data_IF_003540667960
#
_entry.id   IF_003540667960
#
_cell.length_a   1.000
_cell.length_b   1.000
_cell.length_c   1.000
_cell.angle_alpha   90.00
_cell.angle_beta   90.00
_cell.angle_gamma   90.00
#
_symmetry.space_group_name_H-M   'P 1'
#
loop_
_entity.id
_entity.type
_entity.pdbx_description
1 polymer ?
#
# COMPACT_ATOMS: atom_id res chain seq x y z
N UNK A 1 -7.70 2.90 10.87
CA UNK A 1 -7.67 4.38 11.12
C UNK A 1 -8.32 4.71 12.53
N UNK A 2 -7.58 5.63 13.10
CA UNK A 2 -8.62 5.48 14.77
C UNK A 2 -9.91 6.27 14.63
N UNK A 3 -10.26 6.34 15.96
CA UNK A 3 -12.10 6.33 15.61
C UNK A 3 -12.07 7.97 15.65
N UNK A 4 -11.13 8.85 16.19
CA UNK A 4 -10.93 10.31 15.85
C UNK A 4 -10.88 10.73 14.15
N UNK A 5 -10.50 9.76 13.42
CA UNK A 5 -10.06 10.31 12.03
C UNK A 5 -11.28 9.38 11.00
N UNK A 6 -11.76 8.30 11.92
CA UNK A 6 -13.30 8.21 11.21
C UNK A 6 -14.39 9.20 10.86
N UNK A 7 -14.24 10.37 11.67
CA UNK A 7 -15.53 11.42 11.69
C UNK A 7 -15.24 12.53 10.48
N UNK A 8 -13.54 12.32 10.07
CA UNK A 8 -12.97 12.81 8.46
C UNK A 8 -12.86 12.07 7.53
N UNK A 9 -13.46 10.85 7.69
CA UNK A 9 -13.50 9.97 6.88
C UNK A 9 -14.70 9.89 5.15
N UNK A 10 -13.96 10.26 4.19
CA UNK A 10 -15.55 10.56 3.63
C UNK A 10 -16.61 9.32 3.47
N UNK A 11 -17.94 9.92 3.99
CA UNK A 11 -19.18 8.78 3.73
C UNK A 11 -19.83 8.11 2.05
N UNK A 12 -18.84 9.02 0.57
CA UNK A 12 -18.74 8.30 -0.20
C UNK A 12 -17.66 7.26 0.07
N UNK A 13 -16.68 7.28 0.45
CA UNK A 13 -15.57 6.40 0.10
C UNK A 13 -16.12 5.30 1.37
N UNK A 14 -16.71 5.43 2.20
CA UNK A 14 -16.78 4.03 3.20
C UNK A 14 -18.19 3.32 2.27
N UNK A 15 -19.15 4.26 1.20
CA UNK A 15 -19.94 3.56 0.50
C UNK A 15 -19.51 2.81 -0.87
N UNK A 16 -18.85 3.26 -1.19
CA UNK A 16 -18.19 2.62 -2.38
C UNK A 16 -17.14 1.24 -1.86
N UNK A 17 -16.08 1.56 -0.69
CA UNK A 17 -15.94 0.22 -0.20
C UNK A 17 -16.92 -0.83 0.42
N UNK A 18 -17.99 -0.63 0.37
CA UNK A 18 -19.33 -1.67 0.72
C UNK A 18 -19.99 -2.29 -0.33
N UNK A 19 -19.46 -1.06 -0.90
CA UNK A 19 -20.53 -1.62 -2.70
C UNK A 19 -19.34 -2.64 -3.57
N UNK A 20 -18.02 -2.34 -3.27
CA UNK A 20 -17.33 -2.60 -4.25
C UNK A 20 -16.78 -3.76 -3.58
N UNK A 21 -16.99 -4.74 -2.08
CA UNK A 21 -16.70 -5.55 -1.34
C UNK A 21 -17.93 -6.48 -1.06
N UNK A 22 -19.13 -5.48 -1.81
CA UNK A 22 -20.91 -6.23 -1.54
C UNK A 22 -21.27 -6.90 -0.16
N UNK A 23 -20.67 -5.83 0.71
CA UNK A 23 -20.72 -5.89 1.89
C UNK A 23 -22.23 -5.53 2.25
N UNK A 24 -22.97 -4.68 1.89
CA UNK A 24 -24.44 -4.68 2.20
C UNK A 24 -25.42 -5.51 1.23
N UNK A 25 -24.70 -6.86 0.66
CA UNK A 25 -25.75 -7.89 0.28
C UNK A 25 -25.99 -8.87 1.11
N UNK A 26 -26.82 -9.82 0.46
CA UNK A 26 -27.44 -11.14 1.30
C UNK A 26 -25.70 -11.96 1.76
N UNK A 27 -26.19 -12.45 2.63
CA UNK A 27 -24.82 -13.72 2.69
C UNK A 27 -24.67 -14.59 1.18
N UNK A 28 -25.74 -15.11 0.48
CA UNK A 28 -25.34 -15.84 -0.25
C UNK A 28 -24.77 -14.90 -2.12
N UNK A 29 -25.39 -13.77 -1.71
CA UNK A 29 -24.87 -13.21 -2.79
C UNK A 29 -23.43 -12.43 -2.82
N UNK A 30 -22.57 -12.71 -1.48
CA UNK A 30 -21.23 -12.12 -1.42
C UNK A 30 -19.87 -13.04 -2.76
N UNK A 31 -19.03 -12.78 -3.15
CA UNK A 31 -18.29 -13.09 -3.73
C UNK A 31 -17.61 -13.67 -2.58
N UNK A 32 -16.71 -15.00 -3.14
CA UNK A 32 -16.14 -15.52 -2.21
C UNK A 32 -14.93 -15.25 -2.32
N UNK A 33 -14.08 -14.78 -1.03
CA UNK A 33 -12.73 -14.37 -1.28
C UNK A 33 -11.54 -15.50 -1.19
N UNK A 34 -10.71 -14.66 -2.93
CA UNK A 34 -9.32 -15.56 -2.78
C UNK A 34 -8.27 -14.96 -2.33
N UNK A 35 -7.25 -15.88 -2.21
CA UNK A 35 -5.83 -15.53 -1.91
C UNK A 35 -4.99 -15.97 -2.74
N UNK A 36 -3.93 -15.34 -2.74
CA UNK A 36 -2.79 -15.96 -3.92
C UNK A 36 -2.00 -17.10 -3.16
N UNK A 37 -1.93 -18.45 -4.24
CA UNK A 37 -1.82 -20.02 -3.73
C UNK A 37 -0.50 -19.71 -3.04
N UNK A 38 0.48 -19.84 -1.53
CA UNK A 38 1.10 -19.85 -1.01
C UNK A 38 1.81 -17.98 -0.95
N UNK A 39 1.00 -17.29 -0.61
CA UNK A 39 1.61 -15.84 -0.53
C UNK A 39 1.71 -15.31 -2.04
N UNK A 40 1.73 -14.08 -1.96
CA UNK A 40 1.72 -13.00 -2.82
C UNK A 40 3.61 -12.88 -3.50
N UNK A 41 4.43 -13.71 -2.88
CA UNK A 41 6.10 -13.58 -3.19
C UNK A 41 5.39 -14.11 -4.75
N UNK A 42 4.59 -15.52 -4.90
CA UNK A 42 4.84 -16.22 -6.17
C UNK A 42 4.38 -15.32 -7.52
N UNK A 43 3.40 -14.73 -7.58
CA UNK A 43 3.06 -13.75 -8.63
C UNK A 43 4.83 -12.65 -8.98
N UNK A 44 4.62 -12.18 -7.72
CA UNK A 44 6.12 -10.98 -7.75
C UNK A 44 7.29 -12.12 -8.26
N UNK A 45 7.53 -13.10 -8.12
CA UNK A 45 8.61 -14.16 -8.59
C UNK A 45 8.34 -13.91 -10.19
N UNK A 46 6.95 -14.05 -10.90
CA UNK A 46 6.87 -14.45 -11.88
C UNK A 46 6.84 -13.08 -12.97
N UNK A 47 6.20 -11.71 -12.08
CA UNK A 47 6.88 -10.62 -12.65
C UNK A 47 8.34 -10.87 -12.92
N UNK A 48 9.25 -11.10 -11.55
CA UNK A 48 10.92 -10.71 -11.98
C UNK A 48 11.11 -11.82 -13.09
N UNK A 49 10.91 -12.95 -12.89
CA UNK A 49 11.44 -13.64 -14.02
C UNK A 49 10.79 -13.07 -15.46
N UNK A 50 9.80 -12.51 -16.04
CA UNK A 50 9.49 -11.73 -17.12
C UNK A 50 10.42 -10.97 -17.29
N UNK A 51 10.41 -9.80 -16.45
CA UNK A 51 10.87 -8.87 -16.51
C UNK A 51 12.51 -8.98 -16.77
N UNK A 52 13.46 -9.64 -16.29
CA UNK A 52 14.47 -9.98 -16.31
C UNK A 52 14.80 -10.95 -17.48
N UNK A 53 14.30 -11.95 -18.31
CA UNK A 53 14.12 -12.03 -19.64
C UNK A 53 14.29 -10.99 -20.86
N UNK A 54 14.13 -9.60 -20.30
CA UNK A 54 13.66 -9.10 -21.30
C UNK A 54 15.28 -8.08 -21.19
N UNK A 55 16.01 -7.86 -22.39
CA UNK A 55 17.46 -7.52 -22.41
C UNK A 55 17.34 -5.84 -22.42
N UNK A 56 16.05 -5.36 -22.68
CA UNK A 56 16.01 -4.09 -22.11
C UNK A 56 15.43 -3.46 -20.80
N UNK A 57 15.51 -4.36 -20.35
CA UNK A 57 14.94 -4.02 -18.69
C UNK A 57 15.91 -4.43 -17.85
N UNK A 58 16.22 -3.65 -16.96
CA UNK A 58 17.08 -3.88 -15.67
C UNK A 58 16.52 -3.80 -14.47
N UNK A 59 16.74 -4.43 -13.40
CA UNK A 59 16.30 -4.46 -12.13
C UNK A 59 17.02 -4.17 -11.07
N UNK A 60 17.16 -3.08 -10.61
CA UNK A 60 17.91 -2.89 -8.87
C UNK A 60 17.28 -3.11 -7.47
N UNK A 61 17.90 -4.49 -7.04
CA UNK A 61 17.08 -5.05 -5.31
C UNK A 61 18.03 -4.37 -4.74
N UNK A 62 17.54 -4.50 -3.55
CA UNK A 62 18.03 -3.79 -2.38
C UNK A 62 19.30 -2.09 -2.85
N UNK A 63 18.50 -1.27 -3.96
CA UNK A 63 19.25 -0.12 -3.76
C UNK A 63 18.14 0.95 -3.94
N UNK A 64 18.97 2.21 -2.36
CA UNK A 64 17.74 3.26 -1.65
C UNK A 64 18.12 4.61 -3.15
N UNK A 65 16.96 4.87 -3.86
CA UNK A 65 17.08 6.41 -4.53
C UNK A 65 17.40 7.15 -3.02
N UNK A 66 18.33 7.83 -3.41
CA UNK A 66 18.46 8.94 -2.58
C UNK A 66 17.71 10.88 -2.87
N UNK A 67 18.17 10.95 -4.28
CA UNK A 67 17.96 12.03 -4.88
C UNK A 67 17.40 11.98 -6.09
N UNK A 68 16.71 12.54 -6.72
CA UNK A 68 16.49 13.09 -7.87
C UNK A 68 16.50 14.56 -8.35
N UNK A 69 16.96 14.76 -9.60
CA UNK A 69 17.24 16.31 -10.23
C UNK A 69 16.75 16.26 -11.66
N UNK A 70 16.04 16.71 -11.65
CA UNK A 70 15.64 17.26 -13.29
C UNK A 70 15.85 17.92 -14.22
N UNK A 71 16.45 18.45 -14.83
CA UNK A 71 16.20 19.42 -16.18
C UNK A 71 15.69 19.45 -17.07
N UNK A 72 15.75 20.44 -18.20
CA UNK A 72 15.02 20.32 -19.29
C UNK A 72 14.61 18.80 -20.10
N UNK A 73 15.71 18.27 -20.07
CA UNK A 73 15.54 17.19 -21.10
C UNK A 73 16.17 15.91 -20.09
N UNK A 74 16.73 15.90 -19.30
CA UNK A 74 17.32 14.73 -18.62
C UNK A 74 16.58 14.85 -17.16
N UNK A 75 17.20 13.29 -16.57
CA UNK A 75 16.44 13.27 -14.71
C UNK A 75 17.68 12.40 -14.63
N UNK A 76 18.10 13.20 -13.11
CA UNK A 76 19.53 12.28 -12.91
C UNK A 76 19.29 11.73 -11.81
N UNK A 77 19.34 10.55 -11.22
CA UNK A 77 18.89 9.63 -10.19
C UNK A 77 20.25 9.11 -9.49
N UNK A 78 20.34 9.45 -8.49
CA UNK A 78 21.50 8.82 -7.32
C UNK A 78 20.68 8.12 -6.59
N UNK A 79 21.82 6.77 -6.37
CA UNK A 79 21.69 5.89 -5.68
C UNK A 79 22.41 5.61 -4.24
N UNK A 80 22.13 4.55 -3.35
CA UNK A 80 22.38 4.31 -2.29
C UNK A 80 24.29 3.66 -2.70
N UNK A 81 24.61 3.42 -4.12
CA UNK A 81 25.61 2.80 -4.01
C UNK A 81 26.55 3.42 -4.92
N UNK A 82 26.43 5.11 -4.85
CA UNK A 82 26.74 6.30 -5.48
C UNK A 82 26.98 6.00 -7.03
N UNK A 83 25.69 5.39 -7.67
CA UNK A 83 25.73 5.24 -9.22
C UNK A 83 25.07 6.55 -9.36
N UNK A 84 25.01 7.35 -9.98
CA UNK A 84 24.56 8.78 -11.00
C UNK A 84 23.89 8.13 -12.67
N UNK A 85 22.80 7.57 -12.94
CA UNK A 85 22.21 7.38 -13.87
C UNK A 85 21.48 8.61 -14.62
N UNK A 86 21.26 8.66 -15.65
CA UNK A 86 20.30 9.79 -16.71
C UNK A 86 19.26 8.82 -17.07
N UNK A 87 18.21 9.74 -17.41
CA UNK A 87 16.82 8.66 -17.79
C UNK A 87 16.31 10.04 -18.85
N UNK A 88 15.54 10.14 -19.42
CA UNK A 88 14.54 10.52 -20.10
C UNK A 88 12.75 10.81 -18.95
N UNK A 89 12.76 9.63 -18.39
CA UNK A 89 11.42 10.00 -18.28
C UNK A 89 11.54 9.00 -16.65
N UNK A 90 10.59 9.89 -15.64
CA UNK A 90 10.80 8.85 -13.97
C UNK A 90 9.24 8.62 -13.88
N UNK A 91 9.30 7.63 -13.57
CA UNK A 91 7.69 7.24 -12.72
C UNK A 91 7.77 6.43 -11.64
N UNK A 92 7.36 7.49 -10.72
CA UNK A 92 7.11 6.79 -9.05
C UNK A 92 6.16 6.27 -8.75
N UNK A 93 6.58 4.81 -8.47
CA UNK A 93 5.76 3.85 -7.95
C UNK A 93 5.30 4.31 -6.31
N UNK A 94 6.23 5.28 -5.69
CA UNK A 94 6.42 5.46 -3.78
C UNK A 94 5.24 6.50 -3.95
N UNK A 95 4.90 6.19 -2.47
CA UNK A 95 4.03 7.40 -1.90
C UNK A 95 4.53 8.62 -2.04
N UNK A 96 3.37 9.96 -2.03
CA UNK A 96 3.86 11.09 -2.39
C UNK A 96 4.71 11.53 -1.13
N UNK A 97 4.72 11.37 0.01
CA UNK A 97 5.66 12.04 0.67
C UNK A 97 6.99 11.19 0.45
N UNK A 98 7.72 10.10 0.34
CA UNK A 98 8.57 9.70 -0.36
C UNK A 98 9.19 10.02 -1.74
N UNK A 99 8.01 10.60 -2.25
CA UNK A 99 8.56 11.50 -3.77
C UNK A 99 9.04 12.68 -3.59
N UNK A 100 8.48 13.13 -2.55
CA UNK A 100 8.89 14.83 -2.30
C UNK A 100 10.01 14.77 -1.31
N UNK A 101 10.52 13.63 -0.53
CA UNK A 101 11.56 13.57 0.53
C UNK A 101 12.96 12.88 -1.20
N UNK A 102 12.84 12.89 -2.05
CA UNK A 102 13.91 12.56 -2.90
C UNK A 102 13.85 13.52 -3.72
N UNK A 103 13.13 13.97 -4.61
CA UNK A 103 13.09 15.14 -5.87
C UNK A 103 13.50 16.13 -5.08
N UNK A 104 14.70 16.43 -5.65
CA UNK A 104 15.39 17.93 -5.22
C UNK A 104 14.71 19.60 -5.73
N UNK A 105 14.11 19.15 -6.77
CA UNK A 105 13.35 19.86 -7.55
C UNK A 105 11.99 20.64 -7.94
N UNK A 106 11.45 20.08 -6.94
CA UNK A 106 9.89 20.47 -6.63
C UNK A 106 9.46 22.06 -6.78
N UNK A 107 8.70 21.72 -7.61
CA UNK A 107 8.17 23.38 -7.80
C UNK A 107 6.30 23.34 -7.17
N UNK A 108 5.85 24.62 -7.06
CA UNK A 108 4.86 24.99 -6.07
C UNK A 108 4.11 24.10 -6.66
N UNK A 109 3.68 23.98 -8.09
CA UNK A 109 2.54 23.08 -8.74
C UNK A 109 2.91 21.82 -8.19
N UNK A 110 3.52 20.88 -8.22
CA UNK A 110 3.84 19.76 -7.81
C UNK A 110 3.42 19.23 -6.24
N UNK A 111 4.45 20.58 -5.54
CA UNK A 111 3.98 20.56 -4.19
C UNK A 111 2.95 20.61 -3.65
N UNK A 112 1.83 21.70 -4.41
CA UNK A 112 0.70 22.12 -3.88
C UNK A 112 -0.88 20.95 -4.00
N UNK A 113 -0.25 19.40 -4.68
CA UNK A 113 -0.60 18.53 -4.96
C UNK A 113 -0.43 17.26 -4.06
N UNK A 114 0.93 16.76 -4.01
CA UNK A 114 1.69 15.79 -3.54
C UNK A 114 1.50 15.91 -2.03
N UNK A 115 1.94 16.78 -1.52
CA UNK A 115 1.96 17.44 -0.32
C UNK A 115 0.64 17.16 0.83
N UNK A 116 -0.68 17.07 -0.49
CA UNK A 116 -1.83 16.39 0.22
C UNK A 116 -2.04 15.21 1.12
N UNK A 117 -1.13 14.48 0.49
CA UNK A 117 -1.17 13.11 0.65
C UNK A 117 -0.27 12.90 1.79
N UNK A 118 -0.74 12.06 2.67
CA UNK A 118 0.17 12.03 4.29
C UNK A 118 0.16 10.23 4.37
N UNK A 119 0.83 10.06 5.12
CA UNK A 119 0.77 8.41 5.54
C UNK A 119 0.93 8.90 7.21
N UNK A 120 0.23 7.37 7.91
CA UNK A 120 0.25 7.02 9.11
C UNK A 120 1.14 5.98 9.08
N UNK A 121 2.14 5.76 10.09
CA UNK A 121 3.36 4.56 10.70
C UNK A 121 2.09 3.64 11.42
N UNK A 122 2.11 2.66 11.14
CA UNK A 122 1.51 1.49 11.93
C UNK A 122 2.62 -0.01 12.19
N UNK A 123 2.47 0.09 13.14
CA UNK A 123 3.60 -1.62 13.81
C UNK A 123 2.73 -2.77 13.62
N UNK A 124 3.13 -3.48 12.56
CA UNK A 124 2.75 -4.94 12.38
C UNK A 124 3.66 -6.31 12.89
N UNK A 125 3.36 -6.59 14.31
CA UNK A 125 3.07 -7.73 14.25
C UNK A 125 2.97 -9.26 14.19
N UNK A 126 4.04 -10.28 13.55
CA UNK A 126 3.95 -10.93 12.97
C UNK A 126 4.22 -12.13 14.05
N UNK A 127 3.24 -12.80 14.81
CA UNK A 127 3.47 -13.71 15.86
C UNK A 127 2.65 -14.78 16.28
N UNK A 128 2.66 -15.63 17.59
CA UNK A 128 1.76 -16.80 17.49
C UNK A 128 1.35 -16.59 19.26
N UNK A 129 0.79 -15.44 19.58
CA UNK A 129 0.46 -15.50 21.08
C UNK A 129 -0.70 -15.42 20.76
N UNK A 130 -1.34 -16.23 21.51
CA UNK A 130 -3.27 -16.24 21.46
C UNK A 130 -3.60 -15.34 22.38
N UNK A 131 -2.82 -14.77 23.28
CA UNK A 131 -3.90 -13.47 23.93
C UNK A 131 -4.28 -12.62 23.65
N UNK A 132 -3.62 -11.93 22.28
CA UNK A 132 -4.47 -11.05 21.67
C UNK A 132 -5.46 -11.22 20.98
N UNK A 133 -5.87 -12.74 21.04
CA UNK A 133 -7.17 -12.88 20.23
C UNK A 133 -8.23 -13.53 21.37
N UNK A 134 -9.68 -13.38 20.85
CA UNK A 134 -10.64 -13.36 22.04
C UNK A 134 -10.15 -14.60 22.47
N UNK A 135 -10.94 -14.79 23.98
CA UNK A 135 -10.69 -15.79 25.22
C UNK A 135 -11.22 -16.91 24.28
N UNK A 136 -12.58 -17.24 23.65
CA UNK A 136 -13.45 -18.26 23.42
C UNK A 136 -12.81 -18.40 21.58
N UNK A 137 -12.58 -19.32 21.37
CA UNK A 137 -11.54 -19.68 20.39
C UNK A 137 -12.77 -19.66 18.96
N UNK A 138 -13.70 -20.42 19.58
CA UNK A 138 -14.90 -20.14 18.58
C UNK A 138 -15.51 -19.57 17.99
N UNK A 139 -15.46 -17.93 18.32
CA UNK A 139 -15.91 -17.01 17.66
C UNK A 139 -14.57 -16.04 17.30
N UNK A 140 -13.15 -17.09 16.90
CA UNK A 140 -11.87 -16.21 16.56
C UNK A 140 -12.42 -16.28 14.55
N UNK A 141 -12.07 -14.80 14.21
CA UNK A 141 -12.52 -14.91 12.63
C UNK A 141 -11.49 -14.52 12.22
N UNK A 142 -10.94 -14.16 10.56
CA UNK A 142 -10.11 -13.75 9.82
C UNK A 142 -9.47 -12.47 10.70
N UNK A 143 -10.68 -11.72 10.94
CA UNK A 143 -10.18 -10.19 11.35
C UNK A 143 -10.52 -10.06 12.97
N UNK A 144 -9.91 -10.02 13.94
CA UNK A 144 -10.46 -9.53 15.22
C UNK A 144 -10.13 -8.02 15.63
N UNK A 145 -11.06 -7.75 15.89
CA UNK A 145 -11.09 -6.48 16.92
C UNK A 145 -11.09 -6.48 18.17
N UNK A 146 -9.92 -5.62 18.43
CA UNK A 146 -10.11 -4.94 20.00
C UNK A 146 -10.02 -4.02 20.39
N UNK A 147 -11.18 -3.07 21.39
CA UNK A 147 -11.15 -2.10 21.62
C UNK A 147 -11.00 -1.87 22.96
N UNK A 148 -10.21 -0.86 23.03
CA UNK A 148 -9.96 -0.63 25.04
C UNK A 148 -11.34 -0.25 25.89
N UNK A 149 -10.88 -0.14 26.82
CA UNK A 149 -12.84 -0.33 27.56
C UNK A 149 -12.76 1.38 28.05
N UNK A 150 -11.38 1.83 28.39
CA UNK A 150 -11.32 3.17 28.65
C UNK A 150 -10.89 4.51 27.90
N UNK A 151 -10.44 4.18 26.62
CA UNK A 151 -10.35 5.22 25.61
C UNK A 151 -10.22 4.56 24.05
N UNK A 152 -11.06 5.21 22.98
CA UNK A 152 -10.88 4.59 21.33
C UNK A 152 -9.67 5.34 20.70
N UNK A 153 -8.66 5.53 21.56
CA UNK A 153 -7.56 6.11 21.10
C UNK A 153 -6.96 5.25 19.97
N UNK A 154 -6.68 3.86 20.19
CA UNK A 154 -5.47 2.72 19.41
C UNK A 154 -6.88 1.42 19.00
N UNK A 155 -7.40 1.33 17.73
CA UNK A 155 -7.90 -0.09 17.59
C UNK A 155 -6.52 -1.00 17.32
N UNK A 156 -6.66 -1.60 17.89
CA UNK A 156 -5.92 -2.92 17.84
C UNK A 156 -6.73 -3.87 16.87
N UNK A 157 -5.78 -4.46 15.69
CA UNK A 157 -6.38 -5.70 14.88
C UNK A 157 -5.54 -6.61 14.50
N UNK A 158 -5.69 -8.04 14.93
CA UNK A 158 -5.31 -8.89 14.63
C UNK A 158 -6.34 -10.25 13.73
N UNK A 159 -5.57 -10.35 12.72
CA UNK A 159 -5.15 -11.07 11.67
C UNK A 159 -5.28 -12.79 12.07
N UNK A 160 -6.03 -13.25 11.92
CA UNK A 160 -5.66 -14.99 11.86
C UNK A 160 -5.44 -15.38 10.70
N UNK A 161 -3.83 -15.52 10.06
CA UNK A 161 -3.27 -16.20 8.82
C UNK A 161 -3.50 -17.23 8.65
N UNK A 162 -3.65 -18.08 9.33
CA UNK A 162 -3.77 -19.19 9.11
C UNK A 162 -5.36 -19.69 8.44
N UNK A 163 -6.07 -18.84 8.70
CA UNK A 163 -7.76 -18.61 8.28
C UNK A 163 -7.47 -17.71 6.94
N UNK A 164 -7.00 -17.17 6.87
CA UNK A 164 -7.01 -15.84 6.00
C UNK A 164 -6.56 -16.68 4.83
N UNK A 165 -5.40 -16.53 4.82
CA UNK A 165 -4.41 -17.41 3.76
C UNK A 165 -4.13 -19.18 3.78
N UNK A 166 -5.63 -20.35 4.46
CA UNK A 166 -5.18 -21.05 3.98
C UNK A 166 -4.30 -21.99 4.41
N UNK A 167 -3.61 -21.33 5.52
CA UNK A 167 -2.50 -22.23 5.83
C UNK A 167 -2.15 -23.11 6.72
N UNK A 168 -1.89 -24.12 6.17
CA UNK A 168 -2.32 -25.82 6.98
C UNK A 168 -0.78 -25.97 7.98
N UNK A 169 -1.13 -25.24 8.80
CA UNK A 169 -0.22 -25.57 10.24
C UNK A 169 -1.05 -25.78 11.82
N UNK A 170 -0.52 -26.46 12.12
CA UNK A 170 -1.21 -26.98 13.40
C UNK A 170 -0.97 -25.55 14.52
N UNK A 171 0.17 -24.40 14.30
CA UNK A 171 0.48 -23.32 15.19
C UNK A 171 -0.35 -22.46 14.58
N UNK A 172 -0.84 -21.36 15.55
CA UNK A 172 -1.39 -20.66 15.41
C UNK A 172 -0.38 -19.72 14.48
N UNK A 173 -0.44 -19.00 13.87
CA UNK A 173 0.17 -17.42 12.60
C UNK A 173 -1.00 -15.98 12.83
N UNK A 174 -0.58 -15.18 13.62
CA UNK A 174 -1.25 -14.01 13.71
C UNK A 174 -0.27 -12.84 12.77
N UNK A 175 -1.11 -12.03 12.39
CA UNK A 175 -0.65 -10.62 12.40
C UNK A 175 -1.36 -9.36 13.45
N UNK A 176 -0.65 -8.90 14.02
CA UNK A 176 -1.26 -7.98 14.89
C UNK A 176 -0.87 -6.58 14.52
N UNK A 177 -2.12 -5.25 14.63
CA UNK A 177 -1.54 -3.94 13.68
C UNK A 177 -1.81 -3.06 15.16
N UNK A 178 -0.67 -2.53 15.55
CA UNK A 178 -0.77 -1.84 16.40
C UNK A 178 -1.60 -2.17 18.24
N UNK A 179 -1.13 -3.26 18.88
CA UNK A 179 -1.66 -3.84 19.22
C UNK A 179 -1.34 -3.04 20.74
N UNK A 180 -2.81 -3.12 21.68
CA UNK A 180 -2.60 -2.24 23.13
C UNK A 180 -1.61 -2.94 23.93
N UNK A 181 -1.47 -4.14 23.91
CA UNK A 181 0.16 -4.50 24.41
C UNK A 181 0.63 -5.27 23.69
N UNK A 182 2.12 -5.74 23.28
CA UNK A 182 2.99 -6.16 22.51
C UNK A 182 2.33 -7.38 23.02
N UNK A 183 2.64 -8.28 21.31
CA UNK A 183 3.19 -9.63 21.85
C UNK A 183 4.07 -9.98 22.77
N UNK A 184 4.24 -11.28 23.38
CA UNK A 184 5.14 -12.06 24.23
C UNK A 184 6.09 -11.88 23.41
N UNK A 185 7.56 -11.46 23.95
CA UNK A 185 8.45 -11.66 23.38
C UNK A 185 8.90 -12.91 22.29
N UNK A 186 8.74 -14.15 22.97
CA UNK A 186 9.29 -15.51 22.52
C UNK A 186 7.89 -15.85 21.80
N UNK A 187 7.25 -15.31 21.57
CA UNK A 187 6.24 -15.53 20.46
C UNK A 187 6.49 -14.70 18.71
N UNK A 188 7.16 -13.47 19.27
CA UNK A 188 7.16 -12.52 18.01
C UNK A 188 8.55 -13.16 16.95
N UNK A 189 7.54 -13.64 15.90
CA UNK A 189 8.63 -13.63 14.66
C UNK A 189 9.57 -12.66 13.64
N UNK A 190 8.38 -11.40 13.54
CA UNK A 190 8.79 -10.00 12.87
C UNK A 190 8.18 -9.59 13.38
N UNK A 191 8.85 -8.06 13.95
CA UNK A 191 8.20 -6.73 13.60
C UNK A 191 8.54 -5.65 12.71
N UNK A 192 7.14 -5.25 11.87
CA UNK A 192 7.54 -4.42 10.92
C UNK A 192 6.49 -3.00 10.68
N UNK A 193 7.57 -2.18 10.13
CA UNK A 193 6.91 -0.73 10.48
C UNK A 193 6.27 -0.16 9.44
N UNK A 194 4.65 -0.14 8.79
CA UNK A 194 4.20 0.30 7.88
C UNK A 194 3.75 1.24 7.58
N UNK A 195 4.06 2.40 6.73
CA UNK A 195 3.61 3.97 5.93
C UNK A 195 2.42 3.50 5.28
N UNK A 196 1.34 4.09 6.24
CA UNK A 196 -0.04 3.41 5.02
C UNK A 196 -1.00 4.94 4.76
N UNK A 197 -1.58 4.55 3.86
CA UNK A 197 -1.90 6.18 2.90
C UNK A 197 -3.29 6.55 4.12
N UNK A 198 -3.25 7.67 4.26
CA UNK A 198 -4.27 8.86 4.79
C UNK A 198 -5.78 8.94 3.79
N UNK A 199 -6.69 8.60 3.75
CA UNK A 199 -7.66 9.12 2.70
C UNK A 199 -8.64 9.63 3.70
N UNK A 200 -7.94 11.21 3.65
CA UNK A 200 -8.97 12.13 4.40
C UNK A 200 -9.03 12.89 2.90
N UNK A 201 -9.99 14.00 2.84
CA UNK A 201 -10.66 14.96 2.19
C UNK A 201 -9.85 15.63 0.90
N UNK A 202 -8.50 15.99 2.15
CA UNK A 202 -7.54 16.53 0.89
C UNK A 202 -6.96 15.96 0.43
N UNK A 203 -6.59 14.41 0.49
CA UNK A 203 -6.02 13.69 -0.26
C UNK A 203 -6.82 12.91 -1.67
N UNK A 204 -8.60 13.26 -1.17
CA UNK A 204 -9.47 12.70 -1.99
C UNK A 204 -9.86 14.46 -2.87
N UNK A 205 -9.53 15.32 -2.56
CA UNK A 205 -9.51 16.83 -3.56
C UNK A 205 -8.08 16.69 -4.59
N UNK A 206 -7.12 16.32 -3.71
CA UNK A 206 -5.74 16.09 -4.54
C UNK A 206 -5.56 14.95 -5.49
N UNK A 207 -5.93 13.97 -5.45
CA UNK A 207 -6.05 12.78 -6.33
C UNK A 207 -7.16 13.22 -7.92
N UNK A 208 -7.90 14.23 -7.75
CA UNK A 208 -8.48 14.94 -8.81
C UNK A 208 -7.43 15.46 -9.95
N UNK A 209 -6.48 16.12 -9.24
CA UNK A 209 -5.41 17.10 -9.87
C UNK A 209 -4.47 16.41 -9.63
N UNK A 210 -4.17 14.98 -9.64
CA UNK A 210 -2.89 14.28 -10.16
C UNK A 210 -2.64 14.27 -11.79
N UNK A 211 -3.55 14.41 -12.44
CA UNK A 211 -4.04 14.41 -14.09
C UNK A 211 -3.13 15.65 -14.14
N UNK A 212 -2.95 16.69 -13.60
CA UNK A 212 -1.94 18.17 -13.72
C UNK A 212 -0.73 18.38 -14.08
N UNK A 213 -0.27 17.65 -13.14
CA UNK A 213 1.45 16.64 -13.44
C UNK A 213 1.78 15.57 -13.82
N UNK A 214 0.71 14.61 -14.21
CA UNK A 214 1.39 13.54 -15.30
C UNK A 214 1.75 14.26 -16.01
N UNK A 215 3.56 13.46 -16.62
CA UNK A 215 3.90 14.07 -17.58
C UNK A 215 4.70 15.50 -17.54
N UNK A 216 4.66 16.12 -16.32
CA UNK A 216 4.98 17.25 -16.18
C UNK A 216 6.49 17.31 -16.03
N UNK A 217 7.44 18.32 -16.51
CA UNK A 217 8.66 17.65 -16.07
C UNK A 217 9.65 16.40 -16.79
N UNK A 218 8.73 15.56 -17.73
CA UNK A 218 8.87 14.26 -17.47
C UNK A 218 8.79 13.16 -16.67
N UNK A 219 7.58 13.57 -15.83
CA UNK A 219 7.57 13.22 -14.36
C UNK A 219 6.10 12.39 -13.95
N UNK A 220 6.15 11.04 -13.95
CA UNK A 220 4.66 10.66 -13.57
C UNK A 220 5.00 10.07 -12.37
N UNK A 221 3.89 9.32 -11.49
CA UNK A 221 3.42 9.22 -10.84
C UNK A 221 2.31 7.99 -10.81
N UNK A 222 1.93 6.83 -10.13
CA UNK A 222 1.39 5.66 -10.17
C UNK A 222 1.35 4.96 -8.33
N UNK A 223 0.78 3.97 -8.54
CA UNK A 223 0.38 3.64 -7.25
C UNK A 223 -1.08 3.45 -6.83
N UNK A 224 -1.16 2.74 -5.25
CA UNK A 224 -2.78 2.47 -5.14
C UNK A 224 -2.72 3.65 -4.01
N UNK A 225 -1.85 4.29 -3.45
CA UNK A 225 -2.14 5.77 -3.11
C UNK A 225 -3.43 6.90 -3.79
N UNK A 226 -3.61 6.61 -5.41
CA UNK A 226 -3.73 7.63 -5.98
C UNK A 226 -5.50 7.07 -6.13
N UNK A 227 -5.94 5.35 -5.59
CA UNK A 227 -7.33 5.03 -5.58
C UNK A 227 -7.33 4.90 -4.29
N UNK A 228 -7.84 3.85 -3.51
CA UNK A 228 -8.11 3.55 -2.46
C UNK A 228 -7.26 2.29 -1.66
N UNK A 229 -6.12 2.59 -2.14
CA UNK A 229 -4.88 1.51 -1.19
C UNK A 229 -4.95 0.51 -1.32
N UNK A 230 -6.15 0.01 -2.62
CA UNK A 230 -5.66 -1.54 -2.64
C UNK A 230 -5.13 -1.96 -4.01
N UNK A 231 -4.92 -3.21 -4.23
CA UNK A 231 -3.79 -3.80 -5.51
C UNK A 231 -4.81 -3.13 -6.61
N UNK A 232 -6.20 -3.52 -6.90
CA UNK A 232 -6.38 -3.03 -7.76
C UNK A 232 -6.45 -1.34 -8.06
N UNK A 233 -6.35 -0.78 -7.41
CA UNK A 233 -6.04 0.69 -7.72
C UNK A 233 -4.81 0.89 -8.22
N UNK A 234 -3.42 0.04 -7.91
CA UNK A 234 -2.31 0.21 -7.86
C UNK A 234 -2.17 0.09 -9.31
N UNK A 235 -2.79 -1.62 -10.03
CA UNK A 235 -3.22 -1.96 -11.16
C UNK A 235 -3.78 -0.96 -12.07
N UNK A 236 -4.22 -0.39 -11.77
CA UNK A 236 -5.80 0.53 -12.67
C UNK A 236 -4.77 1.82 -12.66
N UNK A 237 -3.70 2.63 -11.82
CA UNK A 237 -3.10 3.60 -12.09
C UNK A 237 -1.78 3.52 -12.81
N UNK A 238 -1.43 2.19 -12.90
CA UNK A 238 -0.38 2.09 -14.00
C UNK A 238 -0.46 1.79 -15.06
N UNK A 239 -1.79 0.93 -15.17
CA UNK A 239 -2.56 0.72 -16.94
C UNK A 239 -2.62 2.06 -17.58
N UNK A 240 -3.68 3.07 -16.45
CA UNK A 240 -3.96 4.50 -17.02
C UNK A 240 -2.48 5.19 -17.41
N UNK A 241 -1.53 4.69 -16.83
CA UNK A 241 -0.07 5.71 -17.13
C UNK A 241 0.30 4.98 -18.34
N UNK A 242 0.45 3.76 -18.53
CA UNK A 242 0.89 2.73 -19.61
C UNK A 242 0.29 3.67 -20.71
N UNK A 243 -1.21 3.64 -21.27
CA UNK A 243 -1.65 3.87 -21.81
C UNK A 243 -1.12 5.29 -22.78
N UNK A 244 -0.32 6.78 -21.85
CA UNK A 244 -0.35 7.89 -22.06
C UNK A 244 1.40 7.32 -23.13
N UNK A 245 2.01 6.35 -22.86
CA UNK A 245 3.32 5.30 -23.47
C UNK A 245 2.87 4.95 -24.69
N UNK A 246 1.26 4.68 -25.06
CA UNK A 246 1.00 3.89 -26.13
C UNK A 246 1.31 2.28 -26.01
N UNK A 247 1.34 1.85 -24.80
CA UNK A 247 1.77 0.75 -24.68
C UNK A 247 0.37 -0.08 -24.35
N UNK A 248 0.39 -1.49 -25.16
CA UNK A 248 -0.18 -2.16 -25.39
C UNK A 248 -0.29 -2.93 -23.78
N UNK A 249 -1.66 -3.24 -23.05
CA UNK A 249 -1.59 -4.00 -21.76
C UNK A 249 -2.44 -5.56 -22.44
N UNK A 250 -1.20 -6.04 -21.19
CA UNK A 250 -0.78 -8.02 -21.94
C UNK A 250 -2.38 -8.66 -21.91
N UNK A 251 -3.32 -8.24 -21.09
CA UNK A 251 -4.76 -8.82 -20.90
C UNK A 251 -6.33 -7.79 -21.52
N UNK A 252 -5.68 -7.36 -22.12
CA UNK A 252 -6.85 -6.08 -22.83
C UNK A 252 -7.40 -6.92 -24.37
#
# INVERSE_FOLDING_TARGET
MPPEDVMNYPITSLFNFFNNHKLLHSKNDRPQWLTVSKGSINYVNKIIRFLGANPRVETYKNTQILKIKRSENTILIEDSNNNQNKFDHIIFSTNPTKTLEILEDVDEKEKNILDKFSTNTNLAYLHNDETLMPKLKKVWSSWNVVVPEKKLKNISVTYWMNKLQNIKNSKPLFLSLNPIMPPKENSIFKVIEYEHPIFDIKAINSKKLLKNIQGYRNTWHCGAWSGNGFHEDGITSSVNLAKEFDAKVLWE
#
